data_IF_239845901377
#
_entry.id   IF_239845901377
#
_cell.length_a   1.000
_cell.length_b   1.000
_cell.length_c   1.000
_cell.angle_alpha   90.00
_cell.angle_beta   90.00
_cell.angle_gamma   90.00
#
_symmetry.space_group_name_H-M   'P 1'
#
loop_
_entity.id
_entity.type
_entity.pdbx_description
1 polymer ?
#
# COMPACT_ATOMS: atom_id res chain seq x y z
N UNK A 1 -5.67 -21.19 2.82
CA UNK A 1 -6.80 -20.57 1.96
C UNK A 1 -6.91 -19.79 1.26
N UNK A 2 -6.91 -20.21 -0.39
CA UNK A 2 -6.49 -19.21 -1.52
C UNK A 2 -7.63 -18.50 -1.30
N UNK A 3 -7.32 -16.95 -1.70
CA UNK A 3 -8.33 -16.02 -2.16
C UNK A 3 -8.12 -16.13 -4.01
N UNK A 4 -9.59 -16.41 -4.35
CA UNK A 4 -10.39 -16.60 -5.58
C UNK A 4 -9.89 -16.09 -6.68
N UNK A 5 -10.09 -14.71 -6.34
CA UNK A 5 -9.74 -13.39 -7.37
C UNK A 5 -8.78 -12.37 -7.55
N UNK A 6 -7.38 -12.64 -7.04
CA UNK A 6 -6.79 -11.36 -6.91
C UNK A 6 -5.28 -12.22 -6.76
N UNK A 7 -5.08 -13.30 -8.41
CA UNK A 7 -3.60 -13.83 -8.34
C UNK A 7 -2.98 -12.15 -9.07
N UNK A 8 -2.76 -11.38 -8.39
CA UNK A 8 -2.05 -9.94 -8.90
C UNK A 8 -0.27 -10.89 -8.90
N UNK A 9 0.61 -10.33 -9.53
CA UNK A 9 1.84 -11.03 -9.72
C UNK A 9 2.40 -9.62 -8.91
N UNK A 10 3.17 -10.14 -7.88
CA UNK A 10 4.39 -9.02 -6.74
C UNK A 10 3.91 -7.69 -7.23
N UNK A 11 3.49 -7.55 -6.13
CA UNK A 11 3.62 -5.43 -5.46
C UNK A 11 2.80 -4.59 -6.11
N UNK A 12 1.99 -4.93 -7.34
CA UNK A 12 1.80 -3.82 -7.91
C UNK A 12 0.01 -3.69 -7.90
N UNK A 13 -0.28 -3.04 -6.83
CA UNK A 13 -2.14 -3.15 -6.59
C UNK A 13 -2.92 -2.01 -7.80
N UNK A 14 -3.76 -2.15 -8.54
CA UNK A 14 -4.54 -1.45 -9.25
C UNK A 14 -5.47 -1.21 -8.47
N UNK A 15 -6.30 0.61 -8.96
CA UNK A 15 -7.07 0.65 -8.04
C UNK A 15 -8.30 0.32 -8.17
N UNK A 16 -9.10 -0.69 -8.53
CA UNK A 16 -9.61 -1.74 -8.68
C UNK A 16 -9.22 -2.60 -8.02
N UNK A 17 -8.51 -3.21 -7.40
CA UNK A 17 -7.42 -4.15 -6.33
C UNK A 17 -8.07 -3.35 -4.80
N UNK A 18 -7.35 -2.05 -5.22
CA UNK A 18 -7.39 -2.04 -3.68
C UNK A 18 -8.46 -0.79 -3.66
N UNK A 19 -9.59 -0.93 -4.32
CA UNK A 19 -11.03 -0.28 -3.61
C UNK A 19 -11.59 -2.23 -3.24
N UNK A 20 -11.43 -3.08 -4.07
CA UNK A 20 -11.84 -4.59 -3.03
C UNK A 20 -11.27 -4.79 -2.35
N UNK A 21 -10.10 -4.56 -1.87
CA UNK A 21 -9.38 -5.02 -0.69
C UNK A 21 -10.19 -3.98 0.92
N UNK A 22 -10.37 -2.62 0.24
CA UNK A 22 -10.96 -1.38 1.07
C UNK A 22 -12.51 -2.30 2.01
N UNK A 23 -13.05 -2.82 0.54
CA UNK A 23 -14.50 -2.75 0.96
C UNK A 23 -14.91 -4.03 1.68
N UNK A 24 -13.87 -5.43 1.50
CA UNK A 24 -14.26 -6.73 1.32
C UNK A 24 -12.67 -7.11 1.80
N UNK A 25 -11.65 -6.71 1.78
CA UNK A 25 -10.34 -7.05 2.26
C UNK A 25 -10.92 -7.85 3.65
N UNK A 26 -10.02 -8.63 3.87
CA UNK A 26 -9.34 -8.90 5.17
C UNK A 26 -8.59 -8.61 5.77
N UNK A 27 -7.95 -8.49 7.37
CA UNK A 27 -6.39 -7.94 7.78
C UNK A 27 -5.37 -7.89 7.13
N UNK A 28 -5.59 -9.29 6.64
CA UNK A 28 -4.08 -10.15 5.52
C UNK A 28 -4.27 -9.18 4.33
N UNK A 29 -5.01 -9.10 3.85
CA UNK A 29 -4.94 -7.99 2.15
C UNK A 29 -4.61 -6.60 2.94
N UNK A 30 -4.91 -6.04 3.87
CA UNK A 30 -5.13 -4.63 4.60
C UNK A 30 -3.30 -4.58 4.88
N UNK A 31 -3.12 -5.72 5.62
CA UNK A 31 -1.28 -5.31 6.14
C UNK A 31 -0.60 -6.05 4.96
N UNK A 32 -0.77 -6.41 4.01
CA UNK A 32 -0.06 -6.55 2.76
C UNK A 32 -0.27 -5.57 1.77
N UNK A 33 -0.92 -4.32 1.85
CA UNK A 33 -1.18 -3.39 0.81
C UNK A 33 -0.11 -2.34 1.46
N UNK A 34 -0.34 -2.28 3.27
CA UNK A 34 -0.16 -1.73 3.95
C UNK A 34 2.23 -1.91 4.02
N UNK A 35 2.48 -3.02 3.75
CA UNK A 35 3.65 -3.11 3.20
C UNK A 35 4.00 -2.51 1.97
N UNK A 36 3.39 -2.71 1.14
CA UNK A 36 3.77 -2.34 -0.19
C UNK A 36 3.84 -0.77 -0.24
N UNK A 37 3.19 -0.34 0.10
CA UNK A 37 2.71 0.99 0.64
C UNK A 37 3.72 1.77 1.63
N UNK A 38 4.16 0.97 2.26
CA UNK A 38 5.93 1.36 3.20
C UNK A 38 6.81 1.10 2.24
N UNK A 39 6.83 0.20 1.72
CA UNK A 39 8.36 0.05 1.23
C UNK A 39 8.17 1.13 -0.22
N UNK A 40 7.23 1.24 -1.50
CA UNK A 40 7.48 2.45 -1.60
C UNK A 40 6.33 3.53 -1.53
N UNK A 41 6.25 4.16 -0.90
CA UNK A 41 5.61 5.22 -0.52
C UNK A 41 5.39 6.44 -1.75
N UNK A 42 5.96 6.30 -2.61
CA UNK A 42 6.01 7.11 -4.29
C UNK A 42 5.41 6.21 -5.42
N UNK A 43 5.58 5.11 -4.93
CA UNK A 43 5.10 3.65 -6.01
C UNK A 43 3.71 4.30 -6.76
N UNK A 44 3.87 3.56 -7.77
CA UNK A 44 2.27 3.72 -8.94
C UNK A 44 1.18 3.51 -7.72
N UNK A 45 1.47 2.64 -7.04
CA UNK A 45 0.40 1.62 -6.46
C UNK A 45 -0.48 2.70 -5.04
N UNK A 46 1.01 3.86 -4.37
CA UNK A 46 0.66 4.76 -3.83
C UNK A 46 -0.25 5.39 -4.05
N UNK A 47 -0.30 6.03 -5.14
CA UNK A 47 -0.71 6.99 -5.83
C UNK A 47 -2.10 6.49 -5.97
N UNK A 48 -1.92 5.42 -6.61
CA UNK A 48 -3.73 4.49 -6.95
C UNK A 48 -4.58 4.55 -5.40
N UNK A 49 -3.77 4.09 -4.23
CA UNK A 49 -4.20 4.09 -3.06
C UNK A 49 -4.71 5.56 -2.16
N UNK A 50 -3.67 6.57 -2.99
CA UNK A 50 -4.10 7.75 -2.18
C UNK A 50 -5.37 8.40 -3.18
N UNK A 51 -5.36 8.07 -4.04
CA UNK A 51 -6.60 8.41 -5.24
C UNK A 51 -7.78 7.34 -4.82
N UNK A 52 -7.99 6.16 -4.43
CA UNK A 52 -9.13 5.85 -3.91
C UNK A 52 -9.30 5.69 -2.43
N UNK A 53 -8.46 6.24 -1.63
CA UNK A 53 -8.85 6.82 -0.35
C UNK A 53 -9.64 8.06 -0.46
N UNK A 54 -9.01 9.14 -1.21
CA UNK A 54 -9.99 10.30 -1.00
C UNK A 54 -11.26 10.04 -1.16
N UNK A 55 -11.62 9.45 -2.85
CA UNK A 55 -12.61 8.71 -2.99
C UNK A 55 -13.55 7.99 -2.45
N UNK A 56 -12.91 7.19 -1.96
CA UNK A 56 -13.68 5.79 -0.81
C UNK A 56 -14.67 6.44 0.48
N UNK A 57 -16.13 6.03 0.29
CA UNK A 57 -16.88 6.36 1.62
C UNK A 57 -16.73 5.14 2.67
N UNK A 58 -15.71 4.06 2.25
CA UNK A 58 -15.61 2.89 3.37
C UNK A 58 -15.07 3.90 4.58
N UNK A 59 -15.64 3.10 5.74
CA UNK A 59 -15.18 3.61 6.81
C UNK A 59 -13.67 3.59 7.46
N UNK A 60 -12.94 4.28 7.63
CA UNK A 60 -11.42 3.46 8.78
C UNK A 60 -10.38 3.82 7.68
N UNK A 61 -10.32 2.67 7.13
CA UNK A 61 -9.35 1.97 6.36
C UNK A 61 -8.22 3.43 5.44
N UNK A 62 -9.31 3.84 4.75
CA UNK A 62 -8.93 5.31 3.44
C UNK A 62 -8.21 6.22 4.84
N UNK A 63 -8.95 6.48 5.62
CA UNK A 63 -8.29 7.49 6.77
C UNK A 63 -6.59 7.17 7.47
N UNK A 64 -6.64 5.89 7.24
CA UNK A 64 -5.43 4.99 8.00
C UNK A 64 -3.95 5.16 6.61
N UNK A 65 -4.78 4.81 5.60
CA UNK A 65 -4.21 5.20 4.61
C UNK A 65 -3.24 6.14 4.20
N UNK A 66 -4.07 7.32 4.31
CA UNK A 66 -3.70 8.84 3.73
C UNK A 66 -2.82 9.35 5.11
N UNK A 67 -2.97 8.81 6.35
CA UNK A 67 -2.01 9.25 7.48
C UNK A 67 -0.73 8.47 7.04
N UNK A 68 -0.90 6.82 6.99
CA UNK A 68 0.41 6.15 6.43
C UNK A 68 1.11 7.03 5.59
N UNK A 69 0.74 6.98 4.12
CA UNK A 69 1.19 7.84 3.17
C UNK A 69 2.01 8.90 3.62
N UNK A 70 1.16 9.62 4.26
CA UNK A 70 1.95 11.47 4.56
C UNK A 70 2.77 11.07 5.54
N UNK A 71 2.64 10.51 6.52
CA UNK A 71 4.35 9.83 7.38
C UNK A 71 5.33 9.83 6.88
N UNK A 72 5.04 7.94 5.90
CA UNK A 72 6.36 7.41 5.27
C UNK A 72 6.80 8.31 4.50
N UNK A 73 6.15 9.04 3.56
CA UNK A 73 6.65 10.17 2.68
C UNK A 73 7.70 11.01 3.32
N UNK A 74 7.18 11.85 4.40
CA UNK A 74 7.72 12.93 5.19
C UNK A 74 9.60 12.08 6.01
N UNK A 75 9.08 10.86 6.60
CA UNK A 75 10.30 9.95 7.06
C UNK A 75 11.02 9.76 6.08
N UNK A 76 10.59 9.33 4.52
CA UNK A 76 11.73 9.03 3.69
C UNK A 76 12.41 10.47 2.65
N UNK A 77 11.85 11.90 2.91
CA UNK A 77 12.42 13.10 2.36
C UNK A 77 13.07 13.49 3.72
N UNK A 78 12.58 12.83 4.78
CA UNK A 78 13.77 13.82 6.20
C UNK A 78 15.19 12.79 6.37
N UNK A 79 15.16 11.49 5.60
CA UNK A 79 16.02 10.29 5.47
C UNK A 79 16.96 10.19 4.43
N UNK A 80 16.64 11.84 3.46
CA UNK A 80 17.43 11.89 2.35
C UNK A 80 17.07 11.08 1.08
N UNK A 81 15.98 10.37 0.58
CA UNK A 81 15.33 9.09 -0.27
C UNK A 81 16.83 8.14 -0.33
N UNK A 82 17.07 7.62 0.89
CA UNK A 82 17.50 6.11 0.86
C UNK A 82 16.63 5.12 0.75
N UNK A 83 15.82 4.66 0.16
CA UNK A 83 15.39 3.27 0.33
C UNK A 83 16.36 2.17 0.44
N UNK A 84 16.16 1.56 1.54
CA UNK A 84 17.04 0.58 2.39
C UNK A 84 17.27 -0.34 1.84
N UNK A 85 18.20 -0.69 0.80
CA UNK A 85 19.02 -1.41 -0.10
C UNK A 85 19.54 -2.23 0.48
N UNK A 86 19.23 -2.71 1.99
CA UNK A 86 20.40 -3.68 2.81
C UNK A 86 19.45 -5.18 2.96
N UNK A 87 18.00 -5.68 1.95
CA UNK A 87 18.27 -7.23 1.69
C UNK A 87 18.75 -7.72 0.44
N UNK A 88 19.68 -6.82 -0.37
CA UNK A 88 20.34 -7.86 -1.36
C UNK A 88 21.60 -8.15 -0.83
N UNK A 89 21.84 -9.54 0.06
CA UNK A 89 22.33 -9.98 0.48
C UNK A 89 22.94 -11.20 1.22
N UNK A 90 21.55 -12.23 0.73
CA UNK A 90 21.76 -13.16 1.65
C UNK A 90 21.46 -14.26 0.42
N UNK A 91 22.11 -14.85 -0.43
CA UNK A 91 22.22 -16.19 -1.11
C UNK A 91 23.34 -16.64 -1.50
#
# INVERSE_FOLDING_TARGET
MRHRHLDIPGDCYSPAAIHSILERGGASDIKALLRALHDDPFSETAMAAERVAKESEVYGYPALILKCLGEWRRHYERSGGQADDSDIGKA
#
